data_IF_915162571532
#
_entry.id   IF_915162571532
#
_cell.length_a   1.000
_cell.length_b   1.000
_cell.length_c   1.000
_cell.angle_alpha   90.00
_cell.angle_beta   90.00
_cell.angle_gamma   90.00
#
_symmetry.space_group_name_H-M   'P 1'
#
loop_
_entity.id
_entity.type
_entity.pdbx_description
1 polymer ?
#
# COMPACT_ATOMS: atom_id res chain seq x y z
N UNK A 1 34.67 -24.48 -34.22
CA UNK A 1 33.92 -24.54 -35.03
C UNK A 1 33.36 -26.11 -35.53
N UNK A 2 32.55 -26.34 -35.04
CA UNK A 2 31.59 -27.52 -35.41
C UNK A 2 30.23 -27.49 -35.19
N UNK A 3 29.83 -27.74 -36.80
CA UNK A 3 28.05 -27.87 -36.65
C UNK A 3 27.41 -28.96 -36.49
N UNK A 4 26.78 -28.94 -35.34
CA UNK A 4 25.89 -30.45 -35.13
C UNK A 4 24.92 -30.10 -35.65
N UNK A 5 23.81 -30.84 -36.41
CA UNK A 5 22.51 -30.43 -37.17
C UNK A 5 22.31 -32.22 -36.39
N UNK A 6 20.71 -31.65 -35.75
CA UNK A 6 19.67 -33.31 -35.21
C UNK A 6 18.80 -32.93 -35.14
N UNK A 7 17.95 -33.37 -36.77
CA UNK A 7 16.77 -33.34 -36.65
C UNK A 7 16.07 -34.38 -35.94
N UNK A 8 14.59 -33.76 -35.27
CA UNK A 8 14.02 -35.26 -34.75
C UNK A 8 12.52 -34.56 -34.30
N UNK A 9 11.63 -34.17 -35.08
CA UNK A 9 10.38 -35.24 -35.52
C UNK A 9 10.05 -36.25 -34.06
N UNK A 10 8.64 -35.18 -34.27
CA UNK A 10 7.48 -36.03 -33.45
C UNK A 10 6.30 -35.58 -33.74
N UNK A 11 5.80 -36.83 -34.54
CA UNK A 11 4.45 -36.63 -34.75
C UNK A 11 3.03 -36.57 -33.95
N UNK A 12 1.88 -35.83 -34.15
CA UNK A 12 0.82 -35.82 -33.81
C UNK A 12 0.37 -37.12 -32.96
N UNK A 13 -0.34 -37.10 -31.94
CA UNK A 13 -1.42 -38.02 -32.23
C UNK A 13 -2.36 -36.93 -30.99
N UNK A 14 -3.62 -36.13 -31.78
CA UNK A 14 -4.39 -36.47 -31.33
C UNK A 14 -6.09 -37.05 -30.91
N UNK A 15 -6.36 -37.37 -29.84
CA UNK A 15 -7.42 -37.39 -29.18
C UNK A 15 -8.14 -36.80 -28.27
N UNK A 16 -9.39 -36.57 -29.37
CA UNK A 16 -10.98 -35.63 -28.88
C UNK A 16 -11.28 -36.58 -27.88
N UNK A 17 -11.80 -36.73 -26.95
CA UNK A 17 -12.52 -37.35 -26.08
C UNK A 17 -13.18 -36.81 -25.31
N UNK A 18 -14.70 -36.21 -25.76
CA UNK A 18 -15.93 -35.76 -25.45
C UNK A 18 -17.31 -36.58 -25.00
N UNK A 19 -17.30 -36.31 -24.06
CA UNK A 19 -18.82 -36.94 -23.95
C UNK A 19 -19.23 -36.12 -23.01
N UNK A 20 -20.08 -35.44 -23.53
CA UNK A 20 -21.78 -34.56 -22.52
C UNK A 20 -21.60 -35.84 -21.76
N UNK A 21 -22.01 -35.78 -20.80
CA UNK A 21 -23.40 -36.03 -19.26
C UNK A 21 -24.36 -34.94 -19.20
N UNK A 22 -25.29 -35.04 -19.27
CA UNK A 22 -26.48 -34.33 -18.96
C UNK A 22 -26.33 -34.77 -17.68
N UNK A 23 -26.57 -33.29 -16.84
CA UNK A 23 -27.30 -33.32 -15.67
C UNK A 23 -28.75 -32.87 -15.75
N UNK A 24 -29.36 -33.63 -14.82
CA UNK A 24 -30.61 -33.28 -14.70
C UNK A 24 -30.74 -32.20 -14.28
N UNK A 25 -32.03 -31.41 -14.49
CA UNK A 25 -32.17 -30.15 -13.61
C UNK A 25 -33.25 -30.63 -12.46
N UNK A 26 -32.64 -30.70 -11.53
CA UNK A 26 -33.89 -30.87 -10.16
C UNK A 26 -34.24 -29.14 -9.42
N UNK A 27 -35.51 -29.48 -9.98
CA UNK A 27 -36.81 -28.85 -9.44
C UNK A 27 -37.00 -28.23 -7.74
N UNK A 28 -36.16 -27.47 -7.18
CA UNK A 28 -36.34 -26.90 -6.13
C UNK A 28 -37.08 -25.77 -6.33
N UNK A 29 -38.40 -26.23 -5.53
CA UNK A 29 -39.67 -25.38 -5.52
C UNK A 29 -39.72 -24.46 -4.91
N UNK A 30 -40.24 -23.65 -5.55
CA UNK A 30 -40.71 -22.19 -4.53
C UNK A 30 -41.46 -22.15 -3.19
N UNK A 31 -40.96 -21.80 -2.30
CA UNK A 31 -41.78 -22.12 -1.07
C UNK A 31 -41.75 -19.71 -0.88
N UNK A 32 -43.27 -19.27 -1.68
CA UNK A 32 -43.78 -18.21 -0.86
C UNK A 32 -43.73 -18.15 0.31
N UNK A 33 -42.75 -17.19 1.10
CA UNK A 33 -43.61 -16.91 2.41
C UNK A 33 -43.87 -15.33 2.46
N UNK A 34 -45.32 -15.26 1.88
CA UNK A 34 -45.61 -13.86 2.19
C UNK A 34 -45.92 -13.26 3.59
N UNK A 35 -44.87 -12.41 3.73
CA UNK A 35 -45.09 -11.89 4.81
C UNK A 35 -45.81 -10.15 5.28
N UNK A 36 -47.09 -9.97 4.86
CA UNK A 36 -47.54 -8.73 5.34
C UNK A 36 -47.13 -7.64 6.45
N UNK A 37 -46.81 -7.16 6.07
CA UNK A 37 -46.67 -5.96 7.74
C UNK A 37 -47.21 -4.70 7.06
N UNK A 38 -48.23 -4.15 8.13
CA UNK A 38 -49.07 -3.27 8.21
C UNK A 38 -48.19 -2.15 8.60
N UNK A 39 -49.13 -0.95 7.70
CA UNK A 39 -49.18 0.15 8.09
C UNK A 39 -48.80 0.54 9.40
N UNK A 40 -48.02 2.14 9.89
CA UNK A 40 -48.09 3.01 10.48
C UNK A 40 -47.20 4.28 10.11
N UNK A 41 -47.90 5.29 9.28
CA UNK A 41 -48.31 6.14 9.73
C UNK A 41 -47.68 7.36 10.64
N UNK A 42 -47.80 8.71 10.25
CA UNK A 42 -47.39 9.62 11.24
C UNK A 42 -45.76 10.00 10.90
N UNK A 43 -45.47 11.05 10.30
CA UNK A 43 -45.79 12.70 10.36
C UNK A 43 -45.27 12.95 11.52
N UNK A 44 -44.25 14.01 11.27
CA UNK A 44 -44.06 15.20 11.84
C UNK A 44 -43.03 16.14 11.17
N UNK A 45 -43.33 17.42 10.53
CA UNK A 45 -42.49 18.14 10.77
C UNK A 45 -42.45 19.14 11.86
N UNK A 46 -40.90 18.98 11.87
CA UNK A 46 -40.48 20.11 13.03
C UNK A 46 -39.77 21.59 12.09
N UNK A 47 -40.31 22.37 12.30
CA UNK A 47 -39.42 23.93 11.58
C UNK A 47 -38.66 24.53 12.66
N UNK A 48 -37.28 25.08 12.25
CA UNK A 48 -36.48 25.81 12.90
C UNK A 48 -37.09 26.19 14.21
N UNK A 49 -35.99 26.46 15.30
CA UNK A 49 -35.02 28.00 16.36
C UNK A 49 -34.72 27.18 17.21
N UNK A 50 -33.79 27.76 17.16
CA UNK A 50 -32.93 28.93 17.85
C UNK A 50 -32.38 27.98 19.48
N UNK A 51 -31.47 27.74 19.99
CA UNK A 51 -31.02 27.85 21.28
C UNK A 51 -29.52 27.48 21.27
N UNK A 52 -28.76 28.55 21.93
CA UNK A 52 -27.25 28.51 22.02
C UNK A 52 -27.44 28.12 23.59
N UNK A 53 -27.48 27.02 23.96
CA UNK A 53 -26.96 26.61 25.27
C UNK A 53 -25.95 25.88 25.65
N UNK A 54 -24.83 26.74 26.27
CA UNK A 54 -23.68 26.45 26.93
C UNK A 54 -23.54 25.58 27.96
N UNK A 55 -23.52 24.46 27.67
CA UNK A 55 -23.63 23.62 29.25
C UNK A 55 -21.95 23.15 29.41
N UNK A 56 -21.95 23.88 30.76
CA UNK A 56 -20.47 23.42 31.52
C UNK A 56 -20.78 21.75 31.78
N UNK A 57 -20.22 21.08 31.04
CA UNK A 57 -20.40 19.51 32.07
C UNK A 57 -18.74 19.52 33.04
N UNK A 58 -19.80 19.13 33.95
CA UNK A 58 -18.93 18.87 35.81
C UNK A 58 -18.33 18.05 35.16
N UNK A 59 -16.78 18.07 35.47
CA UNK A 59 -15.98 16.63 35.36
C UNK A 59 -15.68 16.51 36.91
N UNK A 60 -16.01 15.18 37.49
CA UNK A 60 -15.87 14.62 38.43
C UNK A 60 -14.32 14.18 38.70
N UNK A 61 -13.89 14.73 39.57
CA UNK A 61 -12.23 14.43 40.09
C UNK A 61 -12.58 12.71 40.52
N UNK A 62 -11.34 12.26 40.19
CA UNK A 62 -10.54 11.46 40.50
C UNK A 62 -9.20 11.01 40.16
N UNK A 63 -7.98 10.76 41.17
CA UNK A 63 -6.98 11.19 41.22
C UNK A 63 -6.04 9.94 40.84
N UNK A 64 -5.24 9.88 39.60
CA UNK A 64 -3.96 9.10 39.45
C UNK A 64 -2.82 9.92 39.04
N UNK A 65 -1.49 10.33 40.27
CA UNK A 65 -0.79 11.01 39.43
C UNK A 65 0.38 9.87 38.57
N UNK A 66 0.41 11.37 37.33
CA UNK A 66 2.16 11.07 36.80
C UNK A 66 2.46 12.11 36.32
N UNK A 67 3.08 13.04 36.89
CA UNK A 67 3.71 14.35 36.59
C UNK A 67 4.34 14.35 35.27
N UNK A 68 4.18 14.79 34.31
CA UNK A 68 5.50 15.19 33.45
C UNK A 68 5.06 16.42 32.93
N UNK A 69 5.71 17.52 33.47
CA UNK A 69 5.34 19.03 32.78
C UNK A 69 6.47 19.01 31.51
N UNK A 70 6.25 19.18 30.38
CA UNK A 70 6.99 19.68 29.67
C UNK A 70 6.17 21.09 28.43
N UNK A 71 6.47 22.68 29.53
CA UNK A 71 6.25 23.67 29.08
C UNK A 71 7.18 23.66 27.76
N UNK A 72 6.02 23.99 26.74
CA UNK A 72 6.59 24.74 25.59
C UNK A 72 6.61 26.05 26.04
N UNK A 73 7.82 26.83 26.17
CA UNK A 73 7.79 28.07 25.73
C UNK A 73 7.92 28.25 24.27
N UNK A 74 6.95 28.97 23.96
CA UNK A 74 6.96 29.83 22.87
C UNK A 74 8.05 30.86 23.04
N UNK A 75 8.80 31.23 22.39
CA UNK A 75 9.81 31.70 21.79
C UNK A 75 9.66 32.86 20.64
N UNK A 76 8.70 33.60 21.15
CA UNK A 76 8.31 34.74 20.01
C UNK A 76 9.64 35.38 19.79
N UNK A 77 10.53 34.91 18.60
CA UNK A 77 11.22 35.74 17.84
C UNK A 77 11.02 36.84 17.37
N UNK A 78 10.68 38.05 18.25
CA UNK A 78 10.26 39.74 17.83
C UNK A 78 11.82 39.98 17.25
N UNK A 79 12.15 39.68 15.73
CA UNK A 79 13.34 40.74 15.13
C UNK A 79 12.82 41.95 15.39
N UNK A 80 13.67 42.72 16.43
CA UNK A 80 13.72 44.28 15.69
C UNK A 80 14.69 44.31 14.91
N UNK A 81 13.79 45.04 13.99
CA UNK A 81 15.14 45.13 12.35
C UNK A 81 15.29 46.80 13.09
N UNK A 82 16.30 47.18 13.45
CA UNK A 82 16.58 48.49 14.44
C UNK A 82 17.30 48.99 12.65
N UNK A 83 16.84 49.99 12.05
CA UNK A 83 17.25 50.70 10.93
C UNK A 83 18.16 51.77 11.45
N UNK A 84 19.61 51.53 11.68
CA UNK A 84 20.58 52.71 11.72
C UNK A 84 20.61 53.51 10.51
N UNK A 85 19.96 54.30 10.75
CA UNK A 85 20.24 55.90 9.65
C UNK A 85 22.15 55.87 8.83
N UNK A 86 22.48 55.51 8.18
CA UNK A 86 23.53 55.65 8.07
C UNK A 86 23.78 57.17 7.23
N UNK A 87 24.25 57.71 7.53
CA UNK A 87 24.53 59.02 6.44
C UNK A 87 26.09 58.94 6.20
N UNK A 88 26.45 58.97 4.51
CA UNK A 88 27.78 58.59 4.40
C UNK A 88 28.08 57.90 2.68
N UNK A 89 28.10 58.68 1.67
CA UNK A 89 28.02 58.23 1.00
C UNK A 89 29.35 57.21 -0.22
N UNK A 90 30.41 57.23 0.82
CA UNK A 90 32.04 56.72 0.39
C UNK A 90 32.36 55.65 1.05
N UNK A 91 31.30 54.43 1.39
CA UNK A 91 31.76 53.20 1.91
C UNK A 91 30.96 52.47 1.04
N UNK A 92 30.81 52.41 0.10
CA UNK A 92 29.41 51.37 -1.17
C UNK A 92 29.81 50.51 -1.57
N UNK A 93 31.37 50.25 -1.74
CA UNK A 93 32.06 49.52 -2.74
C UNK A 93 32.81 48.29 -2.01
N UNK A 94 32.94 48.18 -0.58
CA UNK A 94 33.92 47.08 0.08
C UNK A 94 32.75 46.07 0.61
N UNK A 95 31.52 46.43 1.15
CA UNK A 95 30.38 44.96 1.61
C UNK A 95 29.76 44.86 0.52
N UNK A 96 29.89 44.93 -0.45
CA UNK A 96 29.83 43.83 -1.98
C UNK A 96 30.40 42.90 -2.22
N UNK A 97 30.97 42.80 -1.45
CA UNK A 97 31.98 41.43 -2.20
C UNK A 97 32.06 39.72 -0.93
N UNK A 98 31.53 40.36 0.31
CA UNK A 98 31.34 38.96 1.48
C UNK A 98 29.73 38.94 1.38
N UNK A 99 28.89 39.16 0.69
CA UNK A 99 27.41 38.86 0.44
C UNK A 99 27.24 37.29 -0.44
N UNK A 100 28.55 37.39 -1.32
CA UNK A 100 28.20 36.34 -2.35
C UNK A 100 28.67 35.01 -2.02
N UNK A 101 29.03 34.59 -1.37
CA UNK A 101 29.99 33.11 -0.58
C UNK A 101 28.84 32.33 0.78
N UNK A 102 27.64 32.91 0.66
CA UNK A 102 26.85 31.54 1.44
C UNK A 102 26.18 30.81 0.13
N UNK A 103 27.11 30.47 -1.02
CA UNK A 103 26.24 29.58 -1.25
C UNK A 103 25.67 28.14 -0.90
N UNK A 104 24.29 28.74 -0.09
CA UNK A 104 23.44 27.28 0.50
C UNK A 104 24.11 25.85 -0.17
N UNK A 105 24.63 25.12 0.77
CA UNK A 105 24.27 23.84 0.25
C UNK A 105 22.89 23.33 0.89
N UNK A 106 22.29 23.46 -0.16
CA UNK A 106 20.74 23.20 -0.43
C UNK A 106 21.17 21.99 -0.70
N UNK A 107 20.76 20.97 0.76
CA UNK A 107 20.93 19.79 1.03
C UNK A 107 20.16 18.86 -0.59
N UNK A 108 20.66 17.99 -1.31
CA UNK A 108 19.66 17.43 -2.61
C UNK A 108 18.44 17.09 -1.77
N UNK A 109 17.56 17.18 -2.42
CA UNK A 109 16.27 16.45 -2.10
C UNK A 109 16.50 15.24 -1.97
N UNK A 110 16.36 14.21 -1.16
CA UNK A 110 16.61 12.71 -0.69
C UNK A 110 15.22 12.65 -2.01
N UNK A 111 15.95 11.37 -2.20
CA UNK A 111 15.38 10.65 -3.83
C UNK A 111 14.63 9.86 -3.45
N UNK A 112 13.53 9.03 -4.21
CA UNK A 112 12.58 8.42 -3.70
C UNK A 112 13.82 7.07 -2.97
N UNK A 113 12.52 6.17 -1.79
CA UNK A 113 12.78 5.62 -1.34
C UNK A 113 12.61 4.21 -2.06
N UNK A 114 13.72 3.13 -1.99
CA UNK A 114 12.98 2.04 -3.05
C UNK A 114 13.74 1.04 -1.79
N UNK A 115 13.10 -0.21 -1.84
CA UNK A 115 13.66 -1.17 -1.11
C UNK A 115 13.81 -2.53 -1.73
N UNK A 116 14.79 -3.32 -1.84
CA UNK A 116 15.16 -4.45 -2.64
C UNK A 116 14.88 -5.57 -1.36
N UNK A 117 14.71 -6.78 -1.84
CA UNK A 117 15.20 -7.92 -1.67
C UNK A 117 16.10 -8.38 -0.64
N UNK A 118 16.19 -8.28 0.71
CA UNK A 118 17.49 -8.61 1.29
C UNK A 118 17.71 -9.90 1.16
N UNK A 119 18.97 -10.48 0.43
CA UNK A 119 19.33 -11.73 0.57
C UNK A 119 19.41 -12.63 2.10
N UNK A 120 18.29 -13.80 1.75
CA UNK A 120 18.18 -14.78 2.46
C UNK A 120 17.97 -16.26 2.58
N UNK A 121 18.95 -17.45 2.91
CA UNK A 121 18.72 -18.44 2.51
C UNK A 121 17.30 -19.41 2.82
N UNK A 122 16.53 -18.66 3.16
CA UNK A 122 14.90 -19.25 2.90
C UNK A 122 13.72 -19.25 1.98
N UNK A 123 14.30 -17.78 0.77
CA UNK A 123 13.95 -17.65 -0.35
C UNK A 123 14.75 -16.90 -1.15
N UNK A 124 14.31 -17.73 -2.81
CA UNK A 124 14.99 -17.07 -3.88
C UNK A 124 14.86 -15.29 -4.01
N UNK A 125 16.08 -14.77 -4.84
CA UNK A 125 15.43 -13.57 -5.54
C UNK A 125 15.70 -13.81 -7.22
N UNK A 126 15.21 -12.73 -7.67
CA UNK A 126 15.01 -12.57 -9.06
C UNK A 126 15.54 -11.44 -9.74
N UNK A 127 16.11 -11.50 -11.01
CA UNK A 127 17.07 -10.40 -11.25
C UNK A 127 16.28 -9.47 -11.63
N UNK A 128 14.52 -9.39 -11.35
CA UNK A 128 13.74 -8.10 -11.29
C UNK A 128 13.44 -7.51 -10.03
N UNK A 129 14.41 -8.23 -9.02
CA UNK A 129 14.61 -7.40 -7.38
C UNK A 129 12.84 -8.04 -6.80
N UNK A 130 12.49 -8.82 -7.22
CA UNK A 130 11.42 -10.18 -6.55
C UNK A 130 12.02 -10.67 -5.65
N UNK A 131 11.75 -11.32 -4.86
CA UNK A 131 11.66 -12.27 -3.62
C UNK A 131 10.56 -13.33 -4.10
N UNK A 132 11.03 -14.34 -3.71
CA UNK A 132 10.21 -15.66 -4.21
C UNK A 132 10.22 -16.90 -3.29
N UNK A 133 9.28 -17.63 -2.75
CA UNK A 133 9.44 -18.58 -2.29
C UNK A 133 8.66 -20.06 -2.44
N UNK A 134 9.22 -20.93 -2.60
CA UNK A 134 8.13 -22.18 -3.22
C UNK A 134 7.67 -23.18 -1.77
N UNK A 135 6.57 -23.75 -1.64
CA UNK A 135 6.70 -24.70 -0.62
C UNK A 135 5.72 -25.44 -1.43
N UNK A 136 5.64 -26.55 -1.58
CA UNK A 136 4.72 -27.54 -2.10
C UNK A 136 3.94 -27.61 -3.22
N UNK A 137 4.70 -26.75 -3.92
CA UNK A 137 4.13 -26.21 -5.47
C UNK A 137 3.42 -25.39 -5.79
N UNK A 138 3.86 -24.04 -4.59
CA UNK A 138 2.93 -23.26 -4.48
C UNK A 138 4.15 -22.19 -4.43
N UNK A 139 4.20 -21.16 -5.76
CA UNK A 139 5.39 -20.33 -5.38
C UNK A 139 4.69 -18.69 -5.34
N UNK A 140 5.13 -18.02 -3.71
CA UNK A 140 4.75 -16.69 -3.51
C UNK A 140 6.09 -16.19 -3.76
N UNK A 141 5.29 -15.25 -4.69
CA UNK A 141 6.63 -14.06 -5.00
C UNK A 141 6.29 -12.50 -4.81
N UNK A 142 6.97 -11.82 -3.97
CA UNK A 142 7.09 -10.57 -3.33
C UNK A 142 7.93 -9.13 -4.13
N UNK A 143 7.14 -8.13 -4.75
CA UNK A 143 8.01 -7.25 -5.02
C UNK A 143 7.61 -6.02 -4.15
N UNK A 144 8.42 -5.14 -3.96
CA UNK A 144 8.61 -3.86 -3.48
C UNK A 144 8.04 -2.94 -4.69
N UNK A 145 7.09 -1.59 -4.46
CA UNK A 145 7.09 -0.75 -5.64
C UNK A 145 7.29 0.16 -5.26
N UNK A 146 8.12 1.03 -5.87
CA UNK A 146 8.48 2.50 -6.20
C UNK A 146 7.18 2.80 -6.47
N UNK A 147 7.38 4.05 -6.34
CA UNK A 147 6.24 5.04 -7.08
C UNK A 147 5.99 4.75 -8.53
N UNK A 148 7.27 4.65 -9.41
CA UNK A 148 7.48 4.59 -10.40
C UNK A 148 7.42 2.86 -11.39
N UNK A 149 7.68 2.30 -10.07
CA UNK A 149 7.53 0.74 -10.70
C UNK A 149 5.37 0.22 -10.28
N UNK A 150 4.65 1.47 -9.60
CA UNK A 150 3.36 1.15 -9.55
C UNK A 150 2.39 1.14 -10.54
N UNK A 151 2.57 2.02 -11.45
CA UNK A 151 2.05 2.24 -12.17
C UNK A 151 1.75 0.91 -13.77
N UNK A 152 2.67 0.55 -14.22
CA UNK A 152 2.88 -0.69 -14.89
C UNK A 152 2.21 -2.07 -14.33
N UNK A 153 1.66 -2.23 -13.07
CA UNK A 153 1.73 -3.20 -12.09
C UNK A 153 -0.52 -2.65 -11.91
N UNK A 154 -0.18 -1.27 -11.50
CA UNK A 154 -1.94 -1.47 -11.91
C UNK A 154 -2.58 -1.32 -12.94
N UNK A 155 -1.95 -1.03 -13.72
CA UNK A 155 -2.27 -1.24 -15.44
C UNK A 155 -2.92 -2.44 -15.83
N UNK A 156 -1.72 -3.98 -15.19
CA UNK A 156 -1.70 -5.02 -15.68
C UNK A 156 -3.28 -5.36 -14.67
N UNK A 157 -3.09 -5.00 -13.00
CA UNK A 157 -4.38 -5.04 -12.54
C UNK A 157 -5.83 -4.98 -12.54
N UNK A 158 -5.53 -3.36 -12.95
CA UNK A 158 -7.21 -2.66 -13.40
C UNK A 158 -7.55 -2.98 -15.17
N UNK A 159 -6.68 -3.00 -15.63
CA UNK A 159 -6.76 -2.61 -17.50
C UNK A 159 -6.75 -1.08 -17.29
N UNK A 160 -6.25 -0.19 -16.33
CA UNK A 160 -6.07 1.37 -16.00
C UNK A 160 -4.91 1.53 -16.48
N UNK A 161 -4.53 2.77 -17.28
CA UNK A 161 -3.29 3.53 -16.52
C UNK A 161 -3.12 4.54 -15.55
N UNK A 162 -4.84 5.04 -14.97
CA UNK A 162 -4.94 5.85 -13.90
C UNK A 162 -4.59 5.37 -12.77
N UNK A 163 -3.51 6.15 -11.60
CA UNK A 163 -3.52 5.55 -10.66
C UNK A 163 -4.36 6.31 -9.60
N UNK A 164 -5.28 5.10 -9.14
CA UNK A 164 -6.01 5.98 -7.66
C UNK A 164 -5.28 6.14 -6.57
N UNK A 165 -4.47 6.11 -6.43
CA UNK A 165 -3.37 6.64 -5.34
C UNK A 165 -3.02 8.03 -5.62
N UNK A 166 -3.04 8.70 -6.95
CA UNK A 166 -2.22 9.67 -7.27
C UNK A 166 -2.75 10.96 -6.20
N UNK A 167 -1.85 11.90 -6.18
CA UNK A 167 -2.52 13.15 -4.56
C UNK A 167 -2.24 12.08 -3.49
N UNK A 168 -2.53 11.22 -3.23
CA UNK A 168 -2.46 10.73 -1.71
C UNK A 168 -1.22 10.33 -1.00
N UNK A 169 -0.29 10.28 -1.97
CA UNK A 169 1.25 9.93 -1.98
C UNK A 169 1.88 11.09 -1.18
N UNK A 170 1.42 12.25 -1.69
CA UNK A 170 1.80 13.62 -0.95
C UNK A 170 1.87 13.81 0.12
N UNK A 171 0.91 13.27 0.95
CA UNK A 171 0.49 14.14 2.61
C UNK A 171 0.76 12.19 3.23
N UNK A 172 0.83 11.11 2.78
CA UNK A 172 1.48 9.87 3.49
C UNK A 172 1.33 9.13 3.26
N UNK A 173 3.10 8.46 3.55
CA UNK A 173 4.04 7.53 2.81
C UNK A 173 3.25 6.18 2.87
N UNK A 174 3.10 5.70 1.91
CA UNK A 174 2.36 4.40 1.64
C UNK A 174 3.38 3.54 0.93
N UNK A 175 3.59 1.86 1.77
CA UNK A 175 4.20 1.06 0.92
C UNK A 175 3.55 0.07 0.16
N UNK A 176 4.05 -0.14 -1.20
CA UNK A 176 3.26 -1.20 -2.29
C UNK A 176 4.15 -2.29 -2.57
N UNK A 177 3.15 -3.39 -1.80
CA UNK A 177 4.12 -4.57 -2.59
C UNK A 177 3.01 -5.21 -3.45
N UNK A 178 3.77 -5.22 -4.25
CA UNK A 178 2.96 -6.52 -5.44
C UNK A 178 3.20 -8.17 -4.78
N UNK A 179 1.65 -8.91 -4.55
CA UNK A 179 2.32 -10.43 -3.71
C UNK A 179 1.31 -11.15 -5.24
N UNK A 180 2.50 -12.21 -5.67
CA UNK A 180 1.66 -13.35 -6.58
C UNK A 180 1.77 -14.69 -6.12
N UNK A 181 0.85 -15.44 -5.98
CA UNK A 181 0.34 -16.70 -5.96
C UNK A 181 0.60 -17.51 -6.75
N UNK A 182 1.58 -17.98 -7.72
CA UNK A 182 1.44 -19.32 -8.50
C UNK A 182 0.85 -20.88 -8.17
N UNK A 183 -0.31 -21.42 -7.64
CA UNK A 183 -0.58 -22.71 -7.12
C UNK A 183 0.09 -24.24 -8.22
N UNK A 184 0.70 -23.89 -8.46
CA UNK A 184 1.64 -25.87 -8.94
C UNK A 184 1.43 -26.84 -8.25
N UNK A 185 0.19 -26.92 -7.07
CA UNK A 185 0.19 -27.86 -6.63
C UNK A 185 -1.51 -28.82 -7.21
N UNK A 186 -2.13 -29.84 -6.20
CA UNK A 186 -3.07 -30.66 -6.68
C UNK A 186 -4.41 -29.95 -5.48
N UNK A 187 -3.81 -29.06 -4.88
CA UNK A 187 -4.90 -28.21 -3.76
C UNK A 187 -4.89 -26.97 -4.05
N UNK A 188 -5.98 -26.47 -3.44
CA UNK A 188 -6.64 -25.21 -3.50
C UNK A 188 -5.61 -24.31 -2.25
N UNK A 189 -5.07 -23.27 -2.79
CA UNK A 189 -4.61 -22.06 -1.48
C UNK A 189 -5.55 -21.14 -1.11
N UNK A 190 -5.47 -20.79 -0.12
CA UNK A 190 -6.20 -19.65 0.61
C UNK A 190 -5.40 -18.79 1.26
N UNK A 191 -5.44 -17.53 0.91
CA UNK A 191 -4.43 -16.25 1.28
C UNK A 191 -5.70 -15.20 2.37
N UNK A 192 -5.16 -15.18 3.30
CA UNK A 192 -6.03 -13.89 3.99
C UNK A 192 -5.18 -12.35 4.06
N UNK A 193 -5.17 -11.84 2.80
CA UNK A 193 -4.61 -10.09 3.54
C UNK A 193 -4.24 -9.52 4.82
N UNK A 194 -5.53 -10.23 5.30
CA UNK A 194 -5.93 -9.02 6.78
C UNK A 194 -4.61 -9.33 7.47
N UNK A 195 -3.90 -10.69 7.33
CA UNK A 195 -3.59 -10.92 9.00
C UNK A 195 -2.09 -11.19 8.22
N UNK A 196 -1.78 -10.35 6.90
CA UNK A 196 0.07 -9.60 6.58
C UNK A 196 0.60 -8.21 7.60
N UNK A 197 1.54 -9.13 7.88
CA UNK A 197 2.45 -7.45 8.55
C UNK A 197 3.65 -6.96 7.97
N UNK A 198 3.88 -6.09 8.24
CA UNK A 198 5.09 -5.43 7.45
C UNK A 198 5.17 -4.87 9.09
N UNK A 199 6.97 -5.67 8.87
CA UNK A 199 7.63 -5.49 10.27
C UNK A 199 8.94 -4.19 9.79
N UNK A 200 9.27 -3.12 10.71
CA UNK A 200 10.57 -2.32 10.87
C UNK A 200 11.74 -2.48 11.43
N UNK A 201 12.01 -2.24 11.21
CA UNK A 201 13.65 -2.65 12.21
C UNK A 201 13.29 -1.94 13.38
N UNK A 202 12.59 -0.93 13.28
CA UNK A 202 12.28 0.05 14.81
C UNK A 202 10.72 -1.11 15.41
N UNK A 203 10.89 -2.11 14.72
CA UNK A 203 9.55 -3.25 15.41
C UNK A 203 8.40 -2.32 15.42
N UNK A 204 8.27 -1.64 14.74
CA UNK A 204 6.87 -1.06 13.55
C UNK A 204 6.46 -1.87 13.12
N UNK A 205 4.77 -2.10 13.28
CA UNK A 205 4.19 -3.07 12.59
C UNK A 205 2.93 -2.45 11.88
N UNK A 206 2.87 -2.67 11.06
CA UNK A 206 1.45 -2.39 10.30
C UNK A 206 0.63 -3.56 9.53
N UNK A 207 -0.33 -2.98 9.42
CA UNK A 207 -1.53 -4.25 8.59
C UNK A 207 -1.65 -3.65 7.06
N UNK A 208 -2.07 -4.45 6.45
CA UNK A 208 -2.56 -3.86 5.36
C UNK A 208 -3.76 -3.11 5.23
N UNK A 209 -3.81 -2.06 4.29
CA UNK A 209 -5.20 -0.95 4.17
C UNK A 209 -6.21 -1.86 4.07
N UNK A 210 -7.08 -1.44 4.11
CA UNK A 210 -8.18 -2.68 3.14
C UNK A 210 -9.70 -1.54 2.53
N UNK A 211 -9.94 -2.38 1.71
CA UNK A 211 -11.42 -1.07 1.13
C UNK A 211 -12.07 0.09 1.72
N UNK A 212 -12.57 -0.29 3.12
CA UNK A 212 -13.20 1.11 3.79
C UNK A 212 -12.47 1.94 4.50
N UNK A 213 -10.94 1.34 4.49
CA UNK A 213 -10.01 2.42 4.86
C UNK A 213 -9.82 3.57 3.48
N UNK A 214 -9.52 2.98 2.33
CA UNK A 214 -9.47 3.58 0.84
C UNK A 214 -10.59 4.67 1.23
N UNK A 215 -11.64 4.12 0.90
CA UNK A 215 -13.77 4.81 0.70
C UNK A 215 -13.28 5.77 2.04
N UNK A 216 -12.57 6.01 2.88
CA UNK A 216 -13.00 6.80 4.00
C UNK A 216 -11.76 8.14 3.22
N UNK A 217 -10.73 7.37 2.51
CA UNK A 217 -9.83 8.43 2.22
C UNK A 217 -10.18 9.17 0.75
N UNK A 218 -10.94 8.80 0.26
CA UNK A 218 -11.19 8.71 -1.56
C UNK A 218 -12.38 9.41 -1.81
N UNK A 219 -14.06 9.30 -0.68
CA UNK A 219 -14.79 9.47 -0.50
C UNK A 219 -14.85 10.82 -0.96
N UNK A 220 -14.35 12.60 -0.85
CA UNK A 220 -14.45 13.50 -1.17
C UNK A 220 -13.72 13.91 -2.52
N UNK A 221 -13.04 12.93 -3.04
CA UNK A 221 -12.36 12.74 -3.69
C UNK A 221 -13.12 13.50 -5.80
N UNK A 222 -12.86 14.17 -6.16
CA UNK A 222 -13.91 14.32 -7.20
C UNK A 222 -14.28 13.08 -8.64
N UNK A 223 -12.72 12.38 -8.16
CA UNK A 223 -12.97 11.01 -8.98
C UNK A 223 -13.37 9.67 -8.31
N UNK A 224 -13.84 9.98 -7.12
CA UNK A 224 -13.96 8.40 -6.08
C UNK A 224 -13.80 7.43 -6.38
N UNK A 225 -15.60 7.53 -7.42
CA UNK A 225 -16.20 6.09 -7.58
C UNK A 225 -15.21 5.48 -8.10
N UNK A 226 -14.61 5.97 -9.73
CA UNK A 226 -13.75 5.48 -10.42
C UNK A 226 -11.88 4.65 -9.83
N UNK A 227 -11.91 5.45 -8.75
CA UNK A 227 -10.92 5.48 -7.78
C UNK A 227 -10.98 4.23 -7.24
N UNK A 228 -11.90 4.52 -6.38
CA UNK A 228 -12.39 3.11 -5.79
C UNK A 228 -12.61 2.02 -6.22
N UNK A 229 -13.31 1.87 -7.37
CA UNK A 229 -13.22 0.19 -8.48
C UNK A 229 -12.15 -0.20 -8.69
N UNK A 230 -10.80 0.58 -8.91
CA UNK A 230 -9.97 0.57 -9.64
C UNK A 230 -8.92 0.23 -8.28
N UNK A 231 -9.14 0.67 -6.66
CA UNK A 231 -8.69 0.28 -5.46
C UNK A 231 -9.10 -1.52 -5.46
N UNK A 232 -10.41 -1.71 -5.91
CA UNK A 232 -10.98 -2.54 -5.77
C UNK A 232 -11.05 -4.41 -6.01
N UNK A 233 -10.28 -3.84 -7.69
CA UNK A 233 -9.62 -4.35 -8.67
C UNK A 233 -7.88 -4.67 -8.28
N UNK A 234 -7.53 -3.90 -7.82
CA UNK A 234 -5.99 -3.92 -7.56
C UNK A 234 -5.12 -4.97 -6.12
N UNK A 235 -6.13 -4.15 -4.83
CA UNK A 235 -6.15 -4.56 -3.89
C UNK A 235 -6.07 -5.71 -3.06
N UNK A 236 -5.71 -6.55 -2.28
CA UNK A 236 -6.21 -7.58 -1.57
C UNK A 236 -6.68 -7.28 -0.60
N UNK A 237 -8.43 -7.13 -0.67
CA UNK A 237 -8.99 -6.87 0.76
C UNK A 237 -9.45 -8.03 1.36
N UNK A 238 -9.85 -9.15 0.93
CA UNK A 238 -10.53 -10.24 0.88
C UNK A 238 -9.48 -11.25 0.86
N UNK A 239 -10.26 -12.28 1.78
CA UNK A 239 -8.99 -13.62 1.30
C UNK A 239 -9.21 -14.09 0.44
N UNK A 240 -8.25 -14.93 -0.17
CA UNK A 240 -8.65 -15.14 -1.96
C UNK A 240 -7.96 -16.83 -2.02
N UNK A 241 -8.77 -17.02 -2.53
CA UNK A 241 -8.27 -18.60 -2.90
C UNK A 241 -7.78 -18.78 -4.24
N UNK A 242 -6.82 -19.49 -4.75
CA UNK A 242 -6.14 -20.09 -6.03
C UNK A 242 -6.13 -21.28 -6.44
N UNK A 243 -7.17 -21.76 -6.91
CA UNK A 243 -7.50 -23.03 -7.55
C UNK A 243 -6.10 -23.85 -7.73
N UNK A 244 -5.80 -25.12 -8.05
CA UNK A 244 -4.64 -25.95 -8.99
C UNK A 244 -4.42 -25.30 -10.28
N UNK A 245 -3.24 -24.89 -10.52
CA UNK A 245 -2.90 -24.52 -11.87
C UNK A 245 -3.06 -23.06 -11.99
N UNK A 246 -3.98 -22.47 -11.18
CA UNK A 246 -4.39 -21.14 -11.04
C UNK A 246 -3.08 -20.38 -10.80
N UNK A 247 -3.08 -18.74 -11.09
CA UNK A 247 -2.52 -17.89 -10.24
C UNK A 247 -3.61 -16.32 -10.00
N UNK A 248 -2.72 -15.89 -8.97
CA UNK A 248 -3.51 -14.58 -8.80
C UNK A 248 -2.17 -13.93 -8.07
N UNK A 249 -2.51 -11.85 -8.68
CA UNK A 249 -1.61 -11.00 -8.25
C UNK A 249 -2.67 -9.76 -8.04
N UNK A 250 -1.77 -8.95 -6.56
CA UNK A 250 -2.58 -8.13 -6.33
C UNK A 250 -1.61 -7.51 -5.48
N UNK A 251 -1.97 -6.39 -4.75
CA UNK A 251 -1.55 -5.14 -4.03
C UNK A 251 -1.49 -5.13 -2.53
N UNK A 252 -0.46 -5.75 -1.82
CA UNK A 252 -0.92 -4.98 -0.07
C UNK A 252 -0.28 -3.57 0.00
N UNK A 253 -1.34 -2.85 0.49
CA UNK A 253 -1.16 -1.25 0.28
C UNK A 253 -0.64 -1.09 2.04
N UNK A 254 0.33 -0.61 2.38
CA UNK A 254 0.62 -0.05 4.11
C UNK A 254 0.81 1.07 4.03
N UNK A 255 0.36 1.61 5.35
CA UNK A 255 0.67 2.90 5.92
C UNK A 255 1.57 3.03 6.72
N UNK A 256 2.89 4.11 6.34
CA UNK A 256 4.23 3.96 7.00
C UNK A 256 4.80 4.98 7.30
N UNK A 257 5.37 5.71 8.22
CA UNK A 257 6.20 6.52 8.38
C UNK A 257 7.43 6.15 8.18
N UNK A 258 8.22 6.15 6.94
CA UNK A 258 8.83 5.60 5.97
C UNK A 258 10.13 6.76 6.08
N UNK A 259 10.39 7.78 7.22
CA UNK A 259 11.37 8.44 7.05
C UNK A 259 12.76 7.92 7.73
N UNK A 260 12.32 6.86 8.38
CA UNK A 260 14.13 6.33 9.07
C UNK A 260 14.21 4.91 9.04
N UNK A 261 13.17 4.06 8.45
CA UNK A 261 13.84 2.49 8.36
C UNK A 261 14.50 2.13 7.01
N UNK A 262 15.93 1.44 7.60
CA UNK A 262 16.37 0.81 6.66
C UNK A 262 16.29 -0.34 6.25
N UNK A 263 15.27 -0.95 7.40
CA UNK A 263 14.98 -2.10 6.56
C UNK A 263 13.39 -2.63 7.03
N UNK A 264 12.45 -3.48 6.33
CA UNK A 264 11.37 -4.17 6.49
C UNK A 264 11.44 -5.86 6.50
N UNK A 265 10.19 -6.27 6.82
CA UNK A 265 10.17 -7.66 6.94
C UNK A 265 8.33 -7.59 6.82
N UNK A 266 8.10 -7.97 5.53
CA UNK A 266 6.69 -8.75 5.46
C UNK A 266 6.70 -10.05 5.68
N UNK A 267 5.34 -10.44 6.15
CA UNK A 267 5.14 -11.64 6.67
C UNK A 267 3.62 -12.02 6.68
N UNK A 268 3.52 -13.23 5.85
CA UNK A 268 2.58 -13.61 5.52
C UNK A 268 1.93 -15.27 6.62
N UNK A 269 1.88 -14.74 7.60
CA UNK A 269 1.26 -15.82 8.37
C UNK A 269 0.72 -17.25 7.78
N UNK A 270 -0.34 -16.82 6.99
CA UNK A 270 -1.62 -17.63 6.86
C UNK A 270 -1.95 -17.90 5.10
N UNK A 271 -1.04 -18.36 4.99
CA UNK A 271 -0.95 -19.00 3.44
C UNK A 271 -1.49 -20.37 4.08
N UNK A 272 -2.50 -20.85 3.65
CA UNK A 272 -3.45 -22.65 3.91
C UNK A 272 -2.84 -23.18 2.34
N UNK A 273 -2.68 -23.96 2.22
CA UNK A 273 -2.58 -25.40 1.06
C UNK A 273 -3.19 -26.53 1.58
N UNK A 274 -4.64 -26.52 0.81
CA UNK A 274 -5.31 -27.42 1.78
C UNK A 274 -5.67 -27.21 2.62
N UNK A 275 -5.38 -27.85 3.97
CA UNK A 275 -5.91 -27.65 5.57
C UNK A 275 -4.67 -27.20 6.52
N UNK A 276 -3.32 -27.10 5.75
CA UNK A 276 -2.03 -26.94 5.88
C UNK A 276 -1.86 -25.36 6.10
N UNK A 277 -1.84 -24.99 7.56
CA UNK A 277 -1.10 -23.22 7.27
C UNK A 277 0.57 -22.70 6.96
N UNK A 278 1.12 -22.34 6.35
CA UNK A 278 2.18 -22.22 6.33
C UNK A 278 2.38 -20.58 6.20
N UNK A 279 3.74 -20.24 6.95
CA UNK A 279 3.95 -18.99 7.30
C UNK A 279 5.53 -18.59 5.91
N UNK A 280 5.07 -17.52 5.15
CA UNK A 280 5.69 -16.92 4.62
C UNK A 280 6.31 -15.28 4.98
N UNK A 281 7.77 -14.94 5.11
CA UNK A 281 8.68 -14.12 5.63
C UNK A 281 9.61 -13.87 4.32
N UNK A 282 9.91 -12.41 3.96
CA UNK A 282 10.73 -11.49 3.10
C UNK A 282 11.11 -10.75 3.65
N UNK A 283 12.82 -10.38 3.72
CA UNK A 283 13.17 -9.15 4.04
C UNK A 283 13.97 -8.14 2.95
N UNK A 284 13.29 -7.01 3.44
CA UNK A 284 13.71 -6.10 2.35
C UNK A 284 14.73 -4.98 2.79
N UNK A 285 16.08 -4.43 2.22
CA UNK A 285 16.65 -3.70 2.62
C UNK A 285 16.36 -2.13 1.44
N UNK A 286 16.52 -0.93 2.48
CA UNK A 286 16.65 0.31 1.76
C UNK A 286 17.62 0.05 1.14
N UNK A 287 17.49 0.62 -0.27
CA UNK A 287 18.40 1.41 -1.21
C UNK A 287 18.56 3.20 -1.40
N UNK A 288 19.79 3.19 -1.36
CA UNK A 288 19.87 4.70 -1.58
C UNK A 288 19.95 4.77 -3.11
N UNK A 289 18.96 5.27 -3.86
CA UNK A 289 19.23 5.89 -5.19
C UNK A 289 20.19 6.79 -5.62
N UNK A 290 20.66 6.37 -6.13
CA UNK A 290 21.78 7.39 -6.15
C UNK A 290 21.33 8.77 -7.30
N UNK A 291 20.91 9.72 -7.17
CA UNK A 291 20.14 10.80 -7.72
C UNK A 291 21.18 10.63 -9.18
N UNK A 292 20.38 10.58 -10.05
CA UNK A 292 20.71 10.69 -11.72
C UNK A 292 21.91 11.62 -11.60
N UNK A 293 23.38 10.88 -12.18
CA UNK A 293 24.47 12.11 -12.26
C UNK A 293 23.71 12.96 -13.32
N UNK A 294 23.35 14.54 -12.78
CA UNK A 294 23.16 15.39 -13.49
C UNK A 294 23.70 15.66 -14.56
N UNK A 295 23.38 15.13 -16.14
CA UNK A 295 24.11 15.47 -17.47
C UNK A 295 24.13 17.01 -17.51
N UNK A 296 25.73 17.16 -17.97
CA UNK A 296 25.97 18.82 -17.83
C UNK A 296 25.87 19.16 -19.07
#
# INVERSE_FOLDING_TARGET
>A
MLKKSIHGFFSRDSREVNPRKSFKSLDTKSSRFGGAFLHRSAGRRFSAACQKTSRLFYQKDRPTGIQYIHRRRLLSFSRCVTVSAMRGPERLLRSLAVALTLSACAAAPAGPISFKPAPDPTYGITEGEAAFKIIENVRVEIRHLSPAGLGPVLKRLTGSPADPFEGLLVKKTFAFFSVSIANGSKRSVTFNPAMAVLVSDLDLRATPRDYPDFYSVLADHPESERRLAQVKKAVYDVPVTVSPGGRKEGLLVFMVEMTEDRSLALSLPDVYIGHAAHAFRFAFERQETEPPAAEK
#
